data_IF_902347493966
#
_entry.id   IF_902347493966
#
_cell.length_a   1.000
_cell.length_b   1.000
_cell.length_c   1.000
_cell.angle_alpha   90.00
_cell.angle_beta   90.00
_cell.angle_gamma   90.00
#
_symmetry.space_group_name_H-M   'P 1'
#
loop_
_entity.id
_entity.type
_entity.pdbx_description
1 polymer ?
#
# COMPACT_ATOMS: atom_id res chain seq x y z
N UNK A 1 0.10 17.11 -22.99
CA UNK A 1 -0.31 17.54 -21.77
C UNK A 1 0.59 16.66 -21.02
N UNK A 2 1.33 17.06 -19.78
CA UNK A 2 1.85 16.05 -19.09
C UNK A 2 0.65 15.39 -18.03
N UNK A 3 1.73 13.92 -17.96
CA UNK A 3 0.60 13.09 -16.90
C UNK A 3 0.18 13.70 -15.94
N UNK A 4 -1.51 13.36 -15.22
CA UNK A 4 -1.72 13.64 -13.98
C UNK A 4 -0.45 12.67 -13.24
N UNK A 5 -0.49 13.94 -11.63
CA UNK A 5 0.55 13.86 -10.84
C UNK A 5 -0.25 14.23 -9.45
N UNK A 6 -0.13 13.16 -8.59
CA UNK A 6 -0.70 13.39 -6.89
C UNK A 6 0.39 14.79 -6.39
N UNK A 7 0.46 15.63 -6.06
CA UNK A 7 1.29 16.88 -5.72
C UNK A 7 1.14 17.02 -4.16
N UNK A 8 2.30 16.69 -3.37
CA UNK A 8 2.85 16.53 -2.15
C UNK A 8 3.22 17.83 -1.36
N UNK A 9 2.43 18.90 -1.86
CA UNK A 9 2.89 20.39 -1.63
C UNK A 9 2.13 21.10 -0.40
N UNK A 10 1.10 20.06 0.69
CA UNK A 10 -0.14 21.14 1.30
C UNK A 10 0.87 21.42 2.65
N UNK A 11 1.00 22.53 2.40
CA UNK A 11 1.67 23.89 3.54
C UNK A 11 1.04 23.36 4.80
N UNK A 12 0.06 22.89 5.06
CA UNK A 12 -0.33 22.66 6.46
C UNK A 12 -0.68 20.89 7.11
N UNK A 13 -0.61 20.58 7.97
CA UNK A 13 -1.07 19.25 8.25
C UNK A 13 -2.11 19.30 9.24
N UNK A 14 -3.05 18.08 8.39
CA UNK A 14 -4.39 17.77 9.11
C UNK A 14 -4.71 16.47 9.43
N UNK A 15 -4.80 16.37 10.93
CA UNK A 15 -5.78 14.88 11.44
C UNK A 15 -6.91 14.79 10.10
N UNK A 16 -6.71 13.49 9.90
CA UNK A 16 -7.89 12.96 9.13
C UNK A 16 -9.06 13.02 9.88
N UNK A 17 -10.07 13.48 9.78
CA UNK A 17 -11.48 13.26 10.89
C UNK A 17 -12.93 12.34 9.42
N UNK A 18 -13.06 11.28 10.12
CA UNK A 18 -14.86 10.72 9.61
C UNK A 18 -15.41 11.86 9.66
N UNK A 19 -15.84 11.75 8.28
CA UNK A 19 -17.44 13.11 8.12
C UNK A 19 -17.05 14.30 7.47
N UNK A 20 -15.61 14.36 7.04
CA UNK A 20 -14.86 15.46 6.51
C UNK A 20 -14.53 15.26 5.02
N UNK A 21 -14.75 16.90 4.93
CA UNK A 21 -14.22 17.06 3.11
C UNK A 21 -12.84 17.37 3.11
N UNK A 22 -12.25 17.24 2.25
CA UNK A 22 -10.63 17.02 1.49
C UNK A 22 -10.43 17.61 0.01
N UNK A 23 -9.57 18.46 -0.07
CA UNK A 23 -9.34 18.81 -2.04
C UNK A 23 -8.36 18.23 -2.03
N UNK A 24 -7.74 16.94 -2.62
CA UNK A 24 -6.70 16.10 -3.35
C UNK A 24 -6.06 17.41 -4.07
N UNK A 25 -4.60 17.56 -3.90
CA UNK A 25 -4.14 18.37 -4.94
C UNK A 25 -3.12 17.56 -6.27
N UNK A 26 -3.79 18.12 -7.48
CA UNK A 26 -3.00 17.13 -8.85
C UNK A 26 -2.35 18.12 -9.27
N UNK A 27 -1.59 17.44 -10.72
CA UNK A 27 -1.51 18.85 -11.69
C UNK A 27 -2.34 19.28 -12.40
N UNK A 28 -3.66 18.30 -12.78
CA UNK A 28 -4.90 18.82 -13.08
C UNK A 28 -5.97 19.72 -12.45
N UNK A 29 -5.70 19.75 -11.49
CA UNK A 29 -6.67 20.91 -10.41
C UNK A 29 -6.72 19.93 -9.25
N UNK A 30 -8.14 20.16 -8.13
CA UNK A 30 -8.46 19.90 -6.80
C UNK A 30 -9.19 19.00 -7.10
N UNK A 31 -9.14 17.69 -6.48
CA UNK A 31 -10.41 17.00 -6.59
C UNK A 31 -11.02 16.78 -5.42
N UNK A 32 -12.08 16.58 -5.32
CA UNK A 32 -13.01 16.82 -4.18
C UNK A 32 -12.80 14.85 -3.58
N UNK A 33 -12.62 14.76 -2.07
CA UNK A 33 -12.98 13.72 -1.37
C UNK A 33 -13.44 13.42 0.15
N UNK A 34 -14.14 12.82 0.11
CA UNK A 34 -15.08 12.58 1.66
C UNK A 34 -14.32 11.33 2.44
N UNK A 35 -13.72 11.96 3.22
CA UNK A 35 -12.89 10.78 4.87
C UNK A 35 -14.06 10.23 5.31
N UNK A 36 -14.56 8.82 4.97
CA UNK A 36 -15.62 8.02 5.72
C UNK A 36 -15.08 7.32 6.51
N UNK A 37 -14.30 6.95 6.92
CA UNK A 37 -13.71 6.03 8.08
C UNK A 37 -12.18 6.63 7.96
N UNK A 38 -11.46 6.49 9.46
CA UNK A 38 -9.87 6.91 9.53
C UNK A 38 -9.56 5.35 10.18
N UNK A 39 -10.07 4.11 10.42
CA UNK A 39 -9.83 3.07 10.84
C UNK A 39 -9.77 1.98 9.78
N UNK A 40 -9.33 2.59 8.17
CA UNK A 40 -9.45 1.59 7.33
C UNK A 40 -7.95 0.86 7.60
N UNK A 41 -7.98 -0.20 6.95
CA UNK A 41 -6.68 -0.94 7.01
C UNK A 41 -5.94 -1.50 8.31
N UNK A 42 -6.27 -2.13 9.06
CA UNK A 42 -6.34 -1.77 10.68
C UNK A 42 -5.99 -0.73 11.32
N UNK A 43 -6.68 0.25 10.71
CA UNK A 43 -5.88 1.42 11.52
C UNK A 43 -4.78 2.14 10.77
N UNK A 44 -4.52 2.00 9.82
CA UNK A 44 -2.77 2.36 8.99
C UNK A 44 -3.60 3.19 8.10
N UNK A 45 -5.08 3.40 7.68
CA UNK A 45 -5.38 4.28 6.28
C UNK A 45 -6.49 4.70 6.92
N UNK A 46 -6.86 5.84 5.56
CA UNK A 46 -8.13 6.53 5.86
C UNK A 46 -8.47 5.89 4.23
N UNK A 47 -10.13 5.77 4.54
CA UNK A 47 -10.61 5.33 3.50
C UNK A 47 -11.72 6.73 3.63
N UNK A 48 -11.48 7.20 1.89
CA UNK A 48 -11.48 8.21 1.05
C UNK A 48 -12.70 8.25 -0.19
N UNK A 49 -13.88 8.68 -0.04
CA UNK A 49 -14.30 8.94 -1.34
C UNK A 49 -14.17 9.57 -2.64
N UNK A 50 -14.02 9.64 -3.42
CA UNK A 50 -13.18 10.79 -4.30
C UNK A 50 -14.28 11.27 -5.44
N UNK A 51 -15.05 12.55 -5.26
CA UNK A 51 -16.26 13.05 -5.98
C UNK A 51 -15.98 13.19 -7.69
N UNK A 52 -17.00 12.98 -8.21
CA UNK A 52 -16.83 13.22 -9.59
C UNK A 52 -16.58 14.36 -10.29
N UNK A 53 -15.86 15.21 -9.75
CA UNK A 53 -15.25 16.73 -10.19
C UNK A 53 -14.05 17.30 -10.02
N UNK A 54 -13.53 18.17 -10.85
CA UNK A 54 -12.33 18.70 -10.80
C UNK A 54 -12.31 20.20 -10.70
N UNK A 55 -11.37 20.70 -9.53
CA UNK A 55 -11.90 22.53 -9.31
C UNK A 55 -10.42 22.87 -9.27
N UNK A 56 -10.63 24.34 -10.29
CA UNK A 56 -9.23 25.05 -9.86
C UNK A 56 -9.19 26.59 -8.88
N UNK A 57 -10.70 26.65 -8.07
CA UNK A 57 -10.72 27.03 -7.22
C UNK A 57 -11.37 26.37 -5.50
N UNK A 58 -10.60 26.78 -4.91
CA UNK A 58 -10.87 25.87 -3.52
C UNK A 58 -12.27 25.84 -2.70
N UNK A 59 -12.94 27.57 -3.07
CA UNK A 59 -14.20 27.85 -2.89
C UNK A 59 -15.47 27.39 -3.65
N UNK A 60 -14.81 26.95 -4.64
CA UNK A 60 -16.07 25.84 -5.24
C UNK A 60 -16.77 24.88 -4.49
N UNK A 61 -17.63 25.26 -4.64
CA UNK A 61 -19.11 24.26 -3.81
C UNK A 61 -19.79 23.20 -5.09
N UNK A 62 -19.75 23.70 -6.30
CA UNK A 62 -20.91 22.98 -7.11
C UNK A 62 -20.53 21.07 -7.22
N UNK A 63 -19.49 20.86 -6.30
CA UNK A 63 -19.79 19.11 -5.87
C UNK A 63 -20.23 18.82 -4.87
N UNK A 64 -20.41 19.90 -4.39
CA UNK A 64 -21.77 19.17 -2.78
C UNK A 64 -22.96 18.32 -3.18
N UNK A 65 -23.55 18.45 -4.44
CA UNK A 65 -24.65 17.40 -4.41
C UNK A 65 -23.54 16.09 -4.89
N UNK A 66 -23.10 15.85 -5.26
CA UNK A 66 -22.46 14.85 -5.81
C UNK A 66 -21.99 13.58 -4.27
N UNK A 67 -21.63 14.65 -3.10
CA UNK A 67 -21.26 14.22 -2.01
C UNK A 67 -22.43 13.13 -1.06
N UNK A 68 -23.87 13.47 -1.58
CA UNK A 68 -24.51 13.40 -1.34
C UNK A 68 -25.49 12.34 -1.73
N UNK A 69 -24.93 12.26 -3.15
CA UNK A 69 -25.36 10.85 -4.03
C UNK A 69 -24.51 10.30 -4.07
N UNK A 70 -23.30 9.86 -3.74
CA UNK A 70 -22.17 9.46 -3.74
C UNK A 70 -21.69 8.99 -5.03
N UNK A 71 -21.97 9.97 -5.62
CA UNK A 71 -21.60 10.15 -7.04
C UNK A 71 -20.16 10.16 -7.66
N UNK A 72 -19.42 9.09 -7.42
CA UNK A 72 -17.59 9.10 -7.31
C UNK A 72 -16.96 9.13 -8.92
N UNK A 73 -15.81 9.46 -8.77
CA UNK A 73 -14.70 9.58 -9.85
C UNK A 73 -14.34 8.21 -9.98
N UNK A 74 -14.03 7.69 -8.75
CA UNK A 74 -13.21 6.64 -8.86
C UNK A 74 -13.75 5.17 -7.71
N UNK A 75 -14.19 4.40 -7.77
CA UNK A 75 -14.33 3.66 -6.53
C UNK A 75 -13.60 4.05 -5.01
N UNK A 76 -14.08 4.09 -3.96
CA UNK A 76 -13.45 4.11 -2.45
C UNK A 76 -11.85 3.82 -2.62
N UNK A 77 -11.64 4.11 -1.62
CA UNK A 77 -9.88 4.00 -1.74
C UNK A 77 -9.37 4.32 -0.75
N UNK A 78 -8.50 3.45 -0.14
CA UNK A 78 -7.50 3.67 1.10
C UNK A 78 -6.64 4.55 0.57
N UNK A 79 -6.16 5.14 1.76
CA UNK A 79 -5.05 6.20 1.56
C UNK A 79 -4.47 6.49 3.09
N UNK A 80 -3.10 6.56 2.89
CA UNK A 80 -1.65 6.30 4.13
C UNK A 80 -2.28 7.70 4.87
N UNK A 81 -2.53 7.33 6.19
CA UNK A 81 -2.67 8.40 6.79
C UNK A 81 -1.47 9.59 7.03
N UNK A 82 -0.19 9.41 6.73
CA UNK A 82 1.15 10.39 6.19
C UNK A 82 0.75 11.14 5.19
N UNK A 83 -0.14 11.00 4.40
CA UNK A 83 -0.81 12.05 3.21
C UNK A 83 -0.90 13.25 3.47
N UNK A 84 -2.20 12.93 5.20
CA UNK A 84 -3.20 14.40 5.38
C UNK A 84 -1.78 15.40 5.84
N UNK A 85 -0.95 14.73 6.63
CA UNK A 85 -0.06 15.57 7.10
C UNK A 85 0.84 16.75 6.30
N UNK A 86 1.42 17.33 7.13
CA UNK A 86 2.31 18.46 6.86
C UNK A 86 2.90 18.20 5.26
N UNK A 87 3.24 18.32 3.97
CA UNK A 87 4.02 18.17 2.76
C UNK A 87 3.31 17.12 2.32
N UNK A 88 1.53 16.31 2.77
CA UNK A 88 1.11 15.94 2.36
C UNK A 88 0.24 16.43 1.21
N UNK A 89 -0.99 15.34 0.31
CA UNK A 89 -1.57 15.82 -0.96
C UNK A 89 -2.87 16.47 -0.59
N UNK A 90 -3.14 17.02 0.47
CA UNK A 90 -4.39 17.11 0.72
C UNK A 90 -4.70 18.30 1.91
N UNK A 91 -5.70 19.29 1.25
CA UNK A 91 -6.00 20.37 2.26
C UNK A 91 -7.60 19.99 2.89
N UNK A 92 -7.82 20.59 4.00
CA UNK A 92 -9.22 20.65 4.63
C UNK A 92 -10.29 21.88 4.18
N UNK A 93 -10.97 20.81 3.71
CA UNK A 93 -12.59 22.06 3.24
C UNK A 93 -13.01 22.71 4.63
N UNK A 94 -12.74 24.02 4.64
CA UNK A 94 -13.04 24.67 6.47
C UNK A 94 -14.42 25.65 5.86
N UNK A 95 -15.74 24.76 4.92
CA UNK A 95 -17.13 25.30 4.91
C UNK A 95 -17.80 24.80 6.10
N UNK A 96 -18.68 25.68 6.33
CA UNK A 96 -19.17 25.02 7.34
C UNK A 96 -20.73 24.17 7.47
N UNK A 97 -20.44 24.65 5.90
CA UNK A 97 -21.90 24.06 5.15
C UNK A 97 -21.55 22.72 4.19
N UNK A 98 -20.62 22.77 4.23
CA UNK A 98 -20.14 21.04 3.62
C UNK A 98 -20.91 20.21 4.31
N UNK A 99 -21.73 19.29 2.89
CA UNK A 99 -22.44 18.15 3.06
C UNK A 99 -21.19 17.31 4.32
N UNK A 100 -21.92 16.39 4.41
CA UNK A 100 -21.03 15.38 5.09
C UNK A 100 -21.10 13.66 4.10
N UNK A 101 -20.03 13.67 3.98
CA UNK A 101 -19.70 11.75 3.39
C UNK A 101 -20.62 10.97 3.28
N UNK A 102 -21.01 9.91 2.89
CA UNK A 102 -21.69 9.23 3.29
C UNK A 102 -21.28 7.22 2.67
N UNK A 103 -21.23 7.14 4.27
CA UNK A 103 -20.08 5.82 3.77
C UNK A 103 -21.35 4.43 3.12
N UNK A 104 -20.34 3.72 2.68
CA UNK A 104 -21.16 2.84 2.58
C UNK A 104 -21.68 1.51 3.49
N UNK A 105 -22.05 0.80 3.62
CA UNK A 105 -22.67 -0.20 4.58
C UNK A 105 -21.28 -1.17 4.66
N UNK A 106 -21.31 -1.37 3.09
CA UNK A 106 -19.79 -2.33 2.83
C UNK A 106 -18.91 -1.83 1.74
N UNK A 107 -17.79 -2.19 1.91
CA UNK A 107 -17.53 -2.01 0.90
C UNK A 107 -16.60 -3.43 0.35
N UNK A 108 -16.43 -3.42 -1.48
CA UNK A 108 -16.19 -4.58 -2.18
C UNK A 108 -15.01 -4.10 -2.71
N UNK A 109 -14.15 -5.34 -2.49
CA UNK A 109 -12.70 -5.58 -3.91
C UNK A 109 -12.50 -7.10 -4.20
N UNK A 110 -11.86 -7.30 -5.43
CA UNK A 110 -11.81 -8.36 -5.55
C UNK A 110 -10.07 -8.68 -4.99
N UNK A 111 -10.20 -10.15 -4.72
CA UNK A 111 -8.96 -10.58 -3.51
C UNK A 111 -7.68 -10.17 -4.63
N UNK A 112 -6.82 -9.53 -4.24
CA UNK A 112 -5.66 -9.28 -4.51
C UNK A 112 -5.84 -7.75 -5.72
N UNK A 113 -6.75 -7.28 -5.59
CA UNK A 113 -7.01 -6.17 -6.08
C UNK A 113 -6.22 -4.80 -6.30
N UNK A 114 -5.06 -4.59 -7.03
CA UNK A 114 -4.51 -3.06 -7.20
C UNK A 114 -4.21 -2.30 -8.25
N UNK A 115 -4.44 -3.05 -9.25
CA UNK A 115 -4.13 -2.74 -10.68
C UNK A 115 -5.44 -1.66 -10.92
N UNK A 116 -5.47 -0.58 -11.75
CA UNK A 116 -6.38 0.12 -12.64
C UNK A 116 -7.08 -0.32 -13.61
N UNK A 117 -8.21 -1.12 -14.09
CA UNK A 117 -8.58 -1.51 -15.45
C UNK A 117 -9.75 0.04 -15.34
N UNK A 118 -9.34 0.27 -16.88
CA UNK A 118 -10.36 1.36 -17.15
C UNK A 118 -11.45 0.98 -18.13
N UNK A 119 -11.37 -0.04 -18.48
CA UNK A 119 -12.67 -0.75 -18.90
C UNK A 119 -13.92 -0.91 -17.82
N UNK A 120 -13.31 -1.28 -16.89
CA UNK A 120 -14.38 -2.39 -15.99
C UNK A 120 -14.44 -0.59 -14.81
N UNK A 121 -13.35 0.38 -14.86
CA UNK A 121 -13.92 1.41 -13.56
C UNK A 121 -13.22 0.97 -12.59
N UNK A 122 -12.63 -0.35 -12.50
CA UNK A 122 -12.50 -0.99 -10.56
C UNK A 122 -11.21 -0.88 -10.73
N UNK A 123 -10.71 -1.20 -9.63
CA UNK A 123 -9.21 -2.06 -9.28
C UNK A 123 -9.57 -3.52 -9.32
N UNK A 124 -8.42 -4.51 -10.01
CA UNK A 124 -8.73 -5.39 -10.54
C UNK A 124 -7.32 -5.98 -10.07
N UNK A 125 -7.06 -7.71 -9.91
CA UNK A 125 -6.39 -8.41 -9.61
C UNK A 125 -5.65 -8.63 -10.97
N UNK A 126 -4.21 -8.72 -11.11
CA UNK A 126 -3.41 -9.28 -12.19
C UNK A 126 -3.24 -10.98 -12.52
N UNK A 127 -3.45 -11.00 -13.83
CA UNK A 127 -3.28 -12.93 -13.97
C UNK A 127 -1.83 -13.04 -13.74
N UNK A 128 -0.46 -11.92 -14.25
CA UNK A 128 0.60 -12.47 -13.99
C UNK A 128 1.33 -11.42 -13.32
N UNK A 129 2.31 -11.62 -11.93
CA UNK A 129 3.49 -10.86 -12.23
C UNK A 129 4.06 -9.79 -13.09
N UNK A 130 3.53 -8.39 -12.62
CA UNK A 130 3.72 -7.02 -13.41
C UNK A 130 4.92 -7.51 -14.82
N UNK A 131 4.80 -7.27 -16.12
CA UNK A 131 5.82 -7.41 -16.97
C UNK A 131 6.19 -5.58 -16.89
N UNK A 132 7.12 -5.27 -16.74
CA UNK A 132 8.27 -4.07 -16.67
C UNK A 132 7.86 -3.01 -17.42
N UNK A 133 6.71 -3.51 -18.39
CA UNK A 133 6.25 -2.30 -19.42
C UNK A 133 4.99 -2.37 -20.00
N UNK A 134 4.12 -3.05 -18.96
CA UNK A 134 2.84 -2.85 -19.67
C UNK A 134 1.70 -2.93 -18.24
N UNK A 135 0.45 -2.46 -18.28
CA UNK A 135 -0.66 -3.02 -17.41
C UNK A 135 -0.49 -4.34 -17.73
N UNK A 136 -0.24 -4.98 -16.67
CA UNK A 136 0.12 -6.64 -16.62
C UNK A 136 -1.74 -7.07 -17.55
N UNK A 137 -1.66 -8.74 -17.87
CA UNK A 137 -2.97 -9.75 -18.48
C UNK A 137 -4.23 -9.00 -16.59
N UNK A 138 -4.93 -8.59 -17.04
CA UNK A 138 -6.21 -8.75 -15.65
C UNK A 138 -6.51 -10.32 -15.87
N UNK A 139 -7.13 -10.38 -14.54
CA UNK A 139 -7.50 -11.65 -14.13
C UNK A 139 -8.69 -11.97 -14.80
N UNK A 140 -9.31 -13.00 -15.08
CA UNK A 140 -10.19 -13.01 -16.17
C UNK A 140 -11.76 -13.07 -14.91
N UNK A 141 -12.59 -12.41 -15.35
CA UNK A 141 -13.69 -11.79 -14.25
C UNK A 141 -14.58 -12.88 -13.69
N UNK A 142 -14.28 -14.44 -14.60
CA UNK A 142 -15.15 -15.05 -13.35
C UNK A 142 -13.54 -16.40 -12.70
N UNK A 143 -12.66 -16.09 -12.49
CA UNK A 143 -11.58 -16.23 -11.74
C UNK A 143 -11.46 -16.00 -10.18
N UNK A 144 -12.07 -14.21 -10.55
CA UNK A 144 -11.75 -13.37 -9.24
C UNK A 144 -12.88 -13.89 -7.74
N UNK A 145 -12.37 -13.50 -6.75
CA UNK A 145 -13.02 -13.56 -5.84
C UNK A 145 -13.54 -12.57 -4.98
N UNK A 146 -14.86 -12.21 -5.11
CA UNK A 146 -15.40 -11.16 -3.95
C UNK A 146 -15.17 -10.77 -2.76
N UNK A 147 -14.43 -9.94 -2.26
CA UNK A 147 -14.26 -10.12 -1.03
C UNK A 147 -15.07 -8.45 -0.17
N UNK A 148 -15.38 -8.36 0.67
CA UNK A 148 -15.94 -6.98 1.55
C UNK A 148 -15.73 -6.85 2.84
N UNK A 149 -15.07 -5.53 3.10
CA UNK A 149 -15.37 -5.08 4.36
C UNK A 149 -16.30 -4.13 4.75
N UNK A 150 -16.92 -4.76 6.37
CA UNK A 150 -17.62 -3.85 6.72
C UNK A 150 -17.19 -2.33 7.25
N UNK A 151 -18.11 -1.32 7.01
CA UNK A 151 -17.95 0.08 7.58
C UNK A 151 -17.23 -0.01 8.49
N UNK A 152 -15.98 0.82 8.62
CA UNK A 152 -15.40 1.09 10.03
C UNK A 152 -15.28 0.04 10.82
N UNK A 153 -15.08 -1.32 10.68
CA UNK A 153 -14.69 -2.50 11.23
C UNK A 153 -13.11 -2.00 11.70
N UNK A 154 -12.77 -2.08 13.13
CA UNK A 154 -11.18 -2.55 13.21
C UNK A 154 -11.14 -3.50 14.53
N UNK A 155 -10.17 -4.60 14.60
CA UNK A 155 -9.82 -5.02 13.23
C UNK A 155 -11.10 -5.26 11.97
N UNK A 156 -10.92 -5.33 10.70
CA UNK A 156 -11.58 -5.52 10.03
C UNK A 156 -12.16 -6.13 10.06
N UNK A 157 -13.09 -6.60 9.25
CA UNK A 157 -14.46 -7.91 9.78
C UNK A 157 -15.09 -7.79 8.22
N UNK A 158 -15.38 -8.60 7.78
CA UNK A 158 -15.76 -8.71 6.25
C UNK A 158 -15.85 -10.46 5.91
N UNK A 159 -16.01 -10.89 4.66
CA UNK A 159 -15.89 -12.20 4.37
C UNK A 159 -15.90 -11.82 2.70
N UNK A 160 -16.19 -13.41 2.00
CA UNK A 160 -16.33 -13.67 0.90
C UNK A 160 -17.70 -13.36 0.27
N UNK A 161 -17.69 -12.76 -0.95
CA UNK A 161 -19.28 -12.40 -1.53
C UNK A 161 -19.33 -13.70 -2.68
N UNK A 162 -20.41 -14.47 -3.10
CA UNK A 162 -20.55 -15.07 -4.32
C UNK A 162 -21.60 -13.85 -5.34
N UNK A 163 -21.93 -12.78 -4.96
CA UNK A 163 -22.47 -11.66 -6.45
C UNK A 163 -22.54 -10.32 -5.55
N UNK A 164 -23.18 -9.41 -6.03
CA UNK A 164 -23.04 -8.27 -5.22
C UNK A 164 -24.01 -7.47 -6.48
N UNK A 165 -24.23 -6.23 -6.01
CA UNK A 165 -25.81 -5.96 -6.42
C UNK A 165 -25.05 -5.08 -7.93
N UNK A 166 -25.65 -4.78 -9.31
CA UNK A 166 -25.29 -3.77 -10.28
C UNK A 166 -24.37 -2.68 -9.94
N UNK A 167 -23.66 -2.27 -10.48
CA UNK A 167 -22.84 -0.87 -10.37
C UNK A 167 -21.83 -0.83 -8.88
N UNK A 168 -21.99 -1.90 -8.13
CA UNK A 168 -21.27 -2.02 -7.35
C UNK A 168 -19.77 -1.61 -7.40
N UNK A 169 -19.02 -0.90 -6.20
CA UNK A 169 -17.57 0.22 -6.85
C UNK A 169 -16.81 -1.19 -6.62
N UNK A 170 -15.79 -1.31 -7.22
CA UNK A 170 -14.65 -2.79 -6.75
C UNK A 170 -13.52 -1.74 -6.14
N UNK A 171 -13.43 -1.85 -5.41
CA UNK A 171 -11.63 -0.92 -4.77
C UNK A 171 -10.74 -1.49 -4.47
N UNK A 172 -9.52 -0.86 -4.45
CA UNK A 172 -8.26 -1.65 -3.95
C UNK A 172 -8.25 -2.82 -2.51
N UNK A 173 -7.52 -3.60 -2.63
CA UNK A 173 -7.59 -4.49 -1.68
C UNK A 173 -6.77 -4.30 -0.67
N UNK A 174 -5.42 -2.89 -0.89
CA UNK A 174 -4.74 -2.73 0.05
C UNK A 174 -4.40 -0.99 -0.22
N UNK A 175 -3.58 -0.62 0.18
CA UNK A 175 -3.22 0.62 0.29
C UNK A 175 -2.39 1.02 -0.89
N UNK A 176 -3.10 1.70 -2.30
CA UNK A 176 -2.65 1.74 -3.28
C UNK A 176 -1.56 2.44 -3.40
N UNK A 177 -0.20 2.17 -4.61
CA UNK A 177 0.91 3.05 -4.70
C UNK A 177 0.52 4.33 -5.79
N UNK A 178 1.18 5.41 -5.42
CA UNK A 178 0.76 6.68 -6.13
C UNK A 178 0.38 6.60 -7.70
N UNK A 179 1.01 5.58 -8.10
CA UNK A 179 1.22 5.53 -9.79
C UNK A 179 0.25 4.78 -10.36
N UNK A 180 -0.87 3.90 -8.94
CA UNK A 180 -1.78 2.88 -9.55
C UNK A 180 -3.12 4.15 -9.10
N UNK A 181 -3.04 5.03 -8.10
CA UNK A 181 -4.20 5.94 -7.98
C UNK A 181 -4.45 7.00 -8.86
N UNK A 182 -3.32 7.69 -9.78
CA UNK A 182 -2.97 8.73 -10.54
C UNK A 182 -3.39 8.02 -11.87
N UNK A 183 -2.98 7.05 -12.49
CA UNK A 183 -3.76 6.47 -13.31
C UNK A 183 -5.29 6.60 -13.19
N UNK A 184 -5.60 5.53 -12.19
CA UNK A 184 -7.05 5.80 -11.39
C UNK A 184 -7.54 7.00 -11.63
N UNK A 185 -7.19 8.41 -11.69
CA UNK A 185 -7.65 9.57 -11.39
C UNK A 185 -7.26 9.92 -13.21
N UNK A 186 -6.56 10.11 -13.58
CA UNK A 186 -6.56 10.27 -15.29
C UNK A 186 -7.32 9.68 -16.01
N UNK A 187 -7.51 8.22 -16.16
CA UNK A 187 -8.51 7.92 -17.03
C UNK A 187 -9.73 7.76 -16.45
N UNK A 188 -10.28 8.19 -15.19
CA UNK A 188 -11.92 8.65 -15.08
C UNK A 188 -12.11 10.32 -15.29
N UNK A 189 -10.96 10.65 -14.93
CA UNK A 189 -11.56 12.48 -15.53
C UNK A 189 -11.39 12.13 -17.15
N UNK A 190 -10.70 11.76 -17.61
CA UNK A 190 -11.46 11.68 -19.02
C UNK A 190 -12.12 10.86 -19.67
N UNK A 191 -12.68 9.59 -19.04
CA UNK A 191 -14.01 9.17 -19.24
C UNK A 191 -15.06 9.65 -18.97
N UNK A 192 -15.11 10.90 -17.46
CA UNK A 192 -16.51 11.82 -17.29
C UNK A 192 -16.00 13.42 -17.97
N UNK A 193 -15.46 13.00 -18.94
CA UNK A 193 -14.92 14.69 -19.87
C UNK A 193 -14.06 15.87 -18.88
N UNK A 194 -13.78 15.64 -17.85
CA UNK A 194 -13.31 16.49 -17.08
C UNK A 194 -12.20 17.12 -17.06
N UNK A 195 -11.64 16.25 -18.14
CA UNK A 195 -9.86 16.38 -18.68
C UNK A 195 -9.86 15.97 -20.66
N UNK A 196 -9.82 16.94 -21.12
CA UNK A 196 -9.51 16.40 -22.84
C UNK A 196 -8.61 15.61 -23.15
N UNK A 197 -7.71 15.10 -22.27
CA UNK A 197 -6.81 13.63 -22.46
C UNK A 197 -6.77 12.87 -21.65
N UNK A 198 -7.31 11.62 -22.42
CA UNK A 198 -6.78 10.04 -21.65
C UNK A 198 -4.94 10.13 -21.18
N UNK A 199 -4.72 9.24 -19.92
CA UNK A 199 -3.45 8.79 -19.78
C UNK A 199 -2.79 8.44 -21.41
N UNK A 200 -2.08 9.00 -22.02
CA UNK A 200 -1.07 8.66 -22.71
C UNK A 200 -0.73 7.33 -22.69
N UNK A 201 -0.95 7.04 -24.21
CA UNK A 201 -0.42 5.20 -24.43
C UNK A 201 0.47 5.18 -23.58
N UNK A 202 1.26 4.43 -22.34
CA UNK A 202 1.69 3.93 -21.42
C UNK A 202 3.48 4.61 -22.31
N UNK A 203 3.65 5.98 -20.93
CA UNK A 203 5.40 5.92 -21.85
C UNK A 203 5.71 4.77 -21.33
N UNK A 204 6.62 4.09 -22.26
CA UNK A 204 7.55 4.04 -22.22
C UNK A 204 7.76 4.33 -20.45
N UNK A 205 8.11 3.28 -19.78
CA UNK A 205 8.38 3.47 -18.01
C UNK A 205 9.97 4.18 -18.52
N UNK A 206 10.73 5.67 -18.82
CA UNK A 206 11.76 5.63 -18.73
C UNK A 206 12.57 4.21 -18.05
N UNK A 207 13.52 3.47 -18.57
CA UNK A 207 13.20 2.57 -17.23
C UNK A 207 13.96 3.62 -16.19
N UNK A 208 13.25 2.85 -15.01
CA UNK A 208 14.13 3.77 -13.85
C UNK A 208 15.17 3.88 -13.90
N UNK A 209 15.92 4.96 -14.26
CA UNK A 209 17.17 4.92 -13.41
C UNK A 209 16.95 4.28 -12.21
N UNK A 210 17.12 2.85 -12.24
CA UNK A 210 17.00 2.40 -10.75
C UNK A 210 18.03 3.10 -9.66
N UNK A 211 17.95 3.60 -8.73
CA UNK A 211 18.49 4.44 -8.08
C UNK A 211 20.02 3.53 -7.96
N UNK A 212 21.18 4.06 -8.75
CA UNK A 212 21.91 3.72 -8.96
C UNK A 212 22.43 3.09 -7.51
N UNK A 213 21.90 3.09 -6.48
CA UNK A 213 22.76 1.93 -5.64
C UNK A 213 22.99 0.60 -6.59
N UNK A 214 24.58 1.16 -6.76
CA UNK A 214 25.52 0.00 -7.33
C UNK A 214 25.12 -1.60 -7.70
N UNK A 215 24.23 -2.11 -7.87
CA UNK A 215 23.60 -3.20 -7.62
C UNK A 215 24.69 -4.16 -8.28
N UNK A 216 25.78 -4.41 -7.35
CA UNK A 216 26.76 -6.10 -7.41
C UNK A 216 26.01 -6.63 -7.74
N UNK A 217 26.19 -7.54 -8.38
CA UNK A 217 25.04 -8.51 -8.27
C UNK A 217 26.20 -10.05 -7.09
N UNK A 218 25.11 -9.77 -6.02
CA UNK A 218 25.68 -10.00 -4.63
C UNK A 218 24.88 -11.34 -4.98
N UNK A 219 25.34 -12.12 -4.69
CA UNK A 219 24.46 -13.65 -4.48
C UNK A 219 23.28 -13.76 -3.62
N UNK A 220 23.17 -12.88 -2.50
CA UNK A 220 22.39 -12.34 -1.23
C UNK A 220 21.05 -12.69 -1.06
N UNK A 221 20.31 -13.81 -0.85
CA UNK A 221 18.94 -13.80 -0.61
C UNK A 221 18.17 -12.58 0.27
N UNK A 222 19.04 -11.98 1.39
CA UNK A 222 18.72 -10.48 2.09
C UNK A 222 19.58 -9.45 1.69
N UNK A 223 18.29 -8.61 1.18
CA UNK A 223 18.76 -7.29 0.62
C UNK A 223 18.53 -6.20 1.67
N UNK A 224 19.22 -5.07 1.49
CA UNK A 224 19.03 -3.92 1.99
C UNK A 224 19.16 -2.77 1.27
N UNK A 225 18.11 -1.73 1.49
CA UNK A 225 17.92 -0.41 0.29
C UNK A 225 17.64 0.78 1.17
N UNK A 226 17.52 1.71 0.73
CA UNK A 226 17.57 3.04 1.36
C UNK A 226 16.34 3.67 0.29
N UNK A 227 15.48 4.04 1.02
CA UNK A 227 14.35 4.96 0.45
C UNK A 227 13.66 5.95 0.99
N UNK A 228 13.99 7.48 0.32
CA UNK A 228 12.96 8.59 0.75
C UNK A 228 13.66 8.81 2.37
N UNK A 229 15.08 8.24 2.73
CA UNK A 229 15.58 8.45 3.98
C UNK A 229 15.45 7.47 4.71
N UNK A 230 14.52 6.60 4.38
CA UNK A 230 14.46 4.98 5.18
C UNK A 230 15.26 4.00 4.77
N UNK A 231 15.43 3.13 5.79
CA UNK A 231 16.41 2.24 5.09
C UNK A 231 15.44 0.83 5.51
N UNK A 232 15.54 -0.21 4.26
CA UNK A 232 14.62 -1.40 4.31
C UNK A 232 15.36 -2.65 4.55
N UNK A 233 16.11 -3.77 5.36
CA UNK A 233 15.94 -4.89 4.95
C UNK A 233 14.88 -5.96 4.65
N UNK A 234 14.88 -6.37 3.68
CA UNK A 234 14.23 -7.48 3.41
C UNK A 234 14.78 -8.79 3.16
N UNK A 235 13.59 -9.78 2.54
CA UNK A 235 14.09 -11.03 1.92
C UNK A 235 12.54 -12.10 1.03
N UNK A 236 12.67 -12.19 0.36
CA UNK A 236 11.90 -12.84 -0.24
C UNK A 236 12.05 -14.08 0.80
N UNK A 237 10.85 -15.12 0.70
CA UNK A 237 11.37 -16.48 1.76
C UNK A 237 11.17 -17.30 0.83
N UNK A 238 11.12 -17.46 -0.13
CA UNK A 238 11.28 -18.09 -1.60
C UNK A 238 12.44 -18.34 -2.61
N UNK A 239 13.02 -17.11 -2.29
CA UNK A 239 14.30 -16.80 -2.24
C UNK A 239 15.67 -17.79 -1.72
N UNK A 240 15.21 -17.65 -0.59
CA UNK A 240 16.24 -18.26 1.04
C UNK A 240 16.86 -19.19 0.23
N UNK A 241 17.97 -20.01 0.65
CA UNK A 241 18.59 -21.25 0.53
C UNK A 241 17.61 -22.13 0.57
N UNK A 242 17.53 -23.19 -0.11
CA UNK A 242 17.08 -24.82 0.42
C UNK A 242 17.43 -25.23 1.75
N UNK A 243 18.46 -25.10 1.79
CA UNK A 243 19.65 -25.84 2.89
C UNK A 243 18.78 -24.56 4.40
N UNK A 244 18.66 -23.69 4.09
CA UNK A 244 18.42 -22.44 5.00
C UNK A 244 16.91 -23.30 5.02
N UNK A 245 15.90 -23.00 4.20
CA UNK A 245 14.74 -23.39 4.67
C UNK A 245 14.26 -24.59 5.49
N UNK A 246 15.20 -25.81 5.10
CA UNK A 246 15.18 -26.96 5.33
C UNK A 246 15.30 -27.38 7.08
N UNK A 247 16.76 -26.45 7.19
CA UNK A 247 17.01 -26.10 8.42
C UNK A 247 15.73 -25.64 9.75
N UNK A 248 14.91 -24.67 9.20
CA UNK A 248 13.84 -24.14 9.67
C UNK A 248 13.44 -25.08 9.75
N UNK A 249 12.28 -26.27 9.01
CA UNK A 249 11.87 -26.88 8.73
C UNK A 249 11.88 -28.13 10.25
N UNK A 250 13.48 -28.70 9.90
CA UNK A 250 14.25 -29.28 10.95
C UNK A 250 13.98 -28.85 12.40
N UNK A 251 13.88 -27.81 12.48
CA UNK A 251 13.67 -27.21 14.17
C UNK A 251 12.47 -27.21 14.16
N UNK A 252 11.26 -27.72 13.46
CA UNK A 252 9.60 -27.75 13.99
C UNK A 252 9.35 -26.57 13.04
N UNK A 253 9.21 -25.78 12.55
CA UNK A 253 8.92 -24.77 12.27
C UNK A 253 8.43 -24.14 11.02
N UNK A 254 7.72 -23.15 10.42
CA UNK A 254 7.46 -23.11 9.07
C UNK A 254 8.27 -21.93 8.48
N UNK A 255 8.91 -21.88 7.99
CA UNK A 255 9.61 -21.02 6.94
C UNK A 255 9.05 -19.87 6.58
N UNK A 256 8.70 -18.56 7.35
CA UNK A 256 7.75 -17.51 6.59
C UNK A 256 8.44 -16.08 7.20
N UNK A 257 8.06 -15.04 6.69
CA UNK A 257 8.74 -13.53 7.43
C UNK A 257 8.05 -13.42 8.90
N UNK A 258 7.53 -13.87 9.29
CA UNK A 258 6.82 -13.82 10.66
C UNK A 258 8.36 -14.22 11.36
N UNK A 259 8.70 -15.41 10.97
CA UNK A 259 9.47 -16.19 11.73
C UNK A 259 10.74 -15.50 11.88
N UNK A 260 11.36 -15.82 10.57
CA UNK A 260 12.54 -14.62 10.31
C UNK A 260 11.81 -13.17 10.86
N UNK A 261 11.66 -12.62 10.91
CA UNK A 261 11.48 -11.56 11.82
C UNK A 261 11.79 -11.77 13.43
N UNK A 262 11.09 -12.84 14.43
CA UNK A 262 11.01 -13.20 15.31
C UNK A 262 12.85 -13.43 15.31
N UNK A 263 13.23 -14.32 14.90
CA UNK A 263 14.77 -14.26 14.75
C UNK A 263 15.60 -12.79 14.68
N UNK A 264 15.24 -12.24 13.80
CA UNK A 264 15.63 -10.85 13.73
C UNK A 264 15.76 -10.10 15.10
N UNK A 265 13.74 -10.11 15.37
CA UNK A 265 13.85 -9.69 16.85
C UNK A 265 14.95 -9.76 17.90
N UNK A 266 15.01 -11.51 18.01
CA UNK A 266 15.94 -12.14 18.75
C UNK A 266 17.65 -11.39 18.70
N UNK A 267 18.02 -11.85 17.73
CA UNK A 267 19.45 -11.24 17.24
C UNK A 267 19.59 -9.47 17.81
N UNK A 268 18.87 -8.58 17.33
CA UNK A 268 18.61 -7.54 17.73
C UNK A 268 18.91 -7.30 19.54
N UNK A 269 17.67 -8.14 20.05
CA UNK A 269 18.02 -8.06 21.87
C UNK A 269 19.35 -8.80 21.69
N UNK A 270 19.82 -9.40 21.46
CA UNK A 270 20.85 -10.11 21.70
C UNK A 270 22.07 -9.46 21.51
N UNK A 271 22.00 -8.45 20.87
CA UNK A 271 23.57 -7.87 20.20
C UNK A 271 23.45 -6.44 20.37
N UNK A 272 22.02 -6.12 21.21
CA UNK A 272 21.73 -4.73 22.16
C UNK A 272 22.11 -3.52 20.80
N UNK A 273 21.28 -3.89 19.88
CA UNK A 273 21.29 -3.31 18.66
C UNK A 273 19.98 -2.00 18.90
N UNK A 274 20.14 -0.80 18.90
CA UNK A 274 18.70 0.08 19.41
C UNK A 274 17.57 -0.13 18.20
N UNK A 275 16.45 -0.72 19.06
CA UNK A 275 15.37 -0.39 18.39
C UNK A 275 14.51 0.28 18.40
N UNK A 276 14.70 1.09 18.89
CA UNK A 276 13.65 2.43 19.12
C UNK A 276 13.09 3.36 17.68
N UNK A 277 13.47 3.19 16.60
CA UNK A 277 13.49 3.14 15.11
C UNK A 277 13.54 1.87 14.27
N UNK A 278 12.94 0.93 14.62
CA UNK A 278 13.06 -0.21 13.76
C UNK A 278 11.70 -0.01 14.03
N UNK A 279 10.80 -0.43 12.70
CA UNK A 279 9.42 -1.14 12.13
C UNK A 279 9.80 -2.43 11.42
N UNK A 280 9.31 -3.55 12.04
CA UNK A 280 8.99 -4.72 11.83
C UNK A 280 7.76 -4.84 10.52
N UNK A 281 7.57 -4.90 9.17
CA UNK A 281 6.25 -5.25 8.90
C UNK A 281 6.41 -6.44 7.86
N UNK A 282 6.98 -7.45 8.44
CA UNK A 282 7.01 -8.84 7.89
C UNK A 282 5.66 -9.43 7.23
N UNK A 283 5.45 -10.07 6.08
CA UNK A 283 4.41 -11.22 5.93
C UNK A 283 4.86 -12.39 5.49
N UNK A 284 3.73 -13.16 5.22
CA UNK A 284 4.00 -14.65 5.04
C UNK A 284 5.07 -14.95 4.25
N UNK A 285 5.20 -14.42 2.90
CA UNK A 285 5.98 -14.31 1.92
C UNK A 285 7.17 -13.70 1.52
N UNK A 286 7.36 -12.90 3.33
CA UNK A 286 8.57 -12.04 2.84
C UNK A 286 8.87 -11.09 4.30
N UNK A 287 9.93 -10.99 4.69
CA UNK A 287 10.83 -10.51 5.68
C UNK A 287 10.71 -8.85 5.16
N UNK A 288 10.75 -8.49 6.22
CA UNK A 288 10.60 -6.82 5.93
C UNK A 288 10.69 -6.12 7.34
N UNK A 289 12.23 -5.57 7.27
CA UNK A 289 12.33 -4.90 8.42
C UNK A 289 12.89 -3.31 7.96
N UNK A 290 12.13 -2.12 8.67
CA UNK A 290 12.35 -0.83 8.61
C UNK A 290 12.97 0.38 8.91
N UNK A 291 14.01 1.06 8.77
CA UNK A 291 14.40 1.83 10.09
C UNK A 291 15.86 2.87 9.70
N UNK A 292 16.48 3.21 10.85
CA UNK A 292 17.52 4.11 10.49
C UNK A 292 18.81 2.52 10.04
N UNK A 293 19.35 3.36 9.32
CA UNK A 293 20.65 2.98 8.07
C UNK A 293 21.46 2.27 9.32
N UNK A 294 21.54 3.03 10.79
CA UNK A 294 23.03 2.21 11.07
C UNK A 294 22.35 0.52 11.36
N UNK A 295 21.29 1.05 12.26
CA UNK A 295 20.47 -0.18 12.83
C UNK A 295 20.22 -0.87 11.90
N UNK A 296 19.76 -1.09 10.58
CA UNK A 296 19.50 -2.03 9.60
C UNK A 296 20.94 -2.48 8.87
N UNK A 297 21.90 -1.75 9.18
CA UNK A 297 23.16 -2.35 8.69
C UNK A 297 23.71 -3.10 9.50
N UNK A 298 23.34 -3.26 10.96
CA UNK A 298 23.51 -4.52 11.79
C UNK A 298 22.82 -5.59 11.83
N UNK A 299 21.94 -5.13 11.83
CA UNK A 299 20.42 -6.53 11.19
C UNK A 299 20.32 -7.10 10.13
N UNK A 300 21.55 -6.38 8.79
CA UNK A 300 21.28 -6.85 7.54
C UNK A 300 22.48 -7.96 7.62
N UNK A 301 24.09 -7.54 8.51
CA UNK A 301 24.74 -8.08 8.63
C UNK A 301 25.06 -9.36 9.26
N UNK A 302 24.07 -9.56 10.99
CA UNK A 302 24.09 -10.39 11.44
C UNK A 302 22.59 -11.39 11.04
N UNK A 303 22.00 -10.96 9.69
CA UNK A 303 20.98 -11.94 9.08
C UNK A 303 21.61 -12.28 8.71
N UNK A 304 22.49 -12.10 7.43
CA UNK A 304 23.24 -12.97 6.58
C UNK A 304 24.33 -13.58 6.91
N UNK A 305 25.15 -13.22 8.43
CA UNK A 305 25.96 -14.23 8.33
C UNK A 305 25.18 -15.42 9.24
N UNK A 306 24.34 -15.45 9.53
CA UNK A 306 23.42 -16.51 10.13
C UNK A 306 22.53 -17.70 9.39
N UNK A 307 21.91 -16.64 8.17
CA UNK A 307 21.19 -17.49 6.83
C UNK A 307 22.42 -18.12 6.21
N UNK A 308 23.96 -17.68 5.84
CA UNK A 308 24.30 -18.76 5.50
C UNK A 308 25.27 -19.46 6.62
N UNK A 309 25.14 -19.60 7.35
CA UNK A 309 25.45 -20.54 8.14
C UNK A 309 24.74 -21.96 8.87
N UNK A 310 24.28 -22.72 8.57
CA UNK A 310 22.65 -23.86 8.89
C UNK A 310 23.18 -24.09 10.04
N UNK A 311 24.09 -24.66 10.67
CA UNK A 311 24.41 -24.26 12.13
C UNK A 311 24.63 -23.85 13.20
N UNK A 312 24.82 -22.19 12.83
CA UNK A 312 24.58 -21.14 13.81
C UNK A 312 23.48 -20.80 13.32
N UNK A 313 22.44 -21.15 12.39
CA UNK A 313 21.26 -20.90 12.21
C UNK A 313 20.17 -22.31 13.24
N UNK A 314 20.68 -23.09 13.05
CA UNK A 314 20.11 -24.22 14.23
C UNK A 314 19.88 -23.83 15.52
N UNK A 315 21.78 -23.40 16.12
CA UNK A 315 21.90 -22.99 17.39
C UNK A 315 20.54 -22.16 17.83
N UNK A 316 20.73 -20.90 17.20
CA UNK A 316 20.19 -19.92 16.87
C UNK A 316 18.87 -20.04 17.27
N UNK A 317 18.17 -20.81 16.39
CA UNK A 317 16.52 -20.99 16.84
C UNK A 317 16.56 -21.93 17.88
N UNK A 318 17.43 -23.06 18.22
CA UNK A 318 17.55 -23.54 19.63
C UNK A 318 17.56 -22.34 20.60
N UNK A 319 18.75 -21.47 20.45
CA UNK A 319 18.24 -20.58 21.75
C UNK A 319 17.34 -19.40 22.09
N UNK A 320 16.87 -18.98 20.98
CA UNK A 320 15.45 -18.38 20.86
C UNK A 320 14.21 -19.28 21.27
N UNK A 321 14.34 -20.17 20.89
CA UNK A 321 13.18 -20.87 21.01
C UNK A 321 13.01 -20.97 23.19
N UNK A 322 14.05 -20.93 23.33
CA UNK A 322 14.30 -21.45 25.29
C UNK A 322 13.62 -19.66 25.84
N UNK A 323 13.43 -19.06 24.61
CA UNK A 323 12.92 -17.01 25.17
C UNK A 323 12.04 -17.29 24.21
N UNK A 324 10.76 -18.08 23.84
CA UNK A 324 9.38 -17.50 23.35
C UNK A 324 9.86 -16.49 22.00
N UNK A 325 10.21 -16.78 21.07
CA UNK A 325 10.35 -15.72 20.37
C UNK A 325 9.87 -15.39 18.52
N UNK A 326 8.29 -16.76 18.50
CA UNK A 326 7.58 -17.19 18.19
C UNK A 326 6.04 -17.03 18.72
N UNK A 327 6.24 -16.57 19.61
CA UNK A 327 4.50 -15.73 19.85
C UNK A 327 4.19 -14.30 20.12
#
# INVERSE_FOLDING_TARGET
MAPLKILFNSPQGFRAKAGQLYLLHTTCGLLPVGVTSTNAFWGEAVMIHPYRALLHDKADTSYYPLVNTNTLLIPPTMIAKRDFRKQGCFSCVTDKQAPIPVPFENYYNYRGSFAWNPEELAFVPLADVLPRDRLGSFLPLNERVIEYTVHNSNPPTGGEAISVEPNTYFMVDMVPHDVHLEFALEDALAYYELIDTPRPAHPDFPPEDEPTAEQTPTTDALHIAELDGTTTVFAAIDQLSATTLSTVVDAGYQPNGYFFEGLARYLVSREMIDDSNIDFDSEHGLLSIIGDKLALTQIHSALSTLLDNPDALRATITEADAHNFDD
#
